data_IF_229444846897
#
_entry.id   IF_229444846897
#
_cell.length_a   1.000
_cell.length_b   1.000
_cell.length_c   1.000
_cell.angle_alpha   90.00
_cell.angle_beta   90.00
_cell.angle_gamma   90.00
#
_symmetry.space_group_name_H-M   'P 1'
#
loop_
_entity.id
_entity.type
_entity.pdbx_description
1 polymer ?
#
# COMPACT_ATOMS: atom_id res chain seq x y z
N UNK A 1 -7.69 -10.46 28.33
CA UNK A 1 -6.36 -11.07 27.38
C UNK A 1 -6.56 -9.45 26.24
N UNK A 2 -5.41 -8.64 25.82
CA UNK A 2 -4.93 -7.99 25.11
C UNK A 2 -5.24 -8.79 23.90
N UNK A 3 -5.69 -7.99 22.80
CA UNK A 3 -6.02 -8.48 21.49
C UNK A 3 -4.23 -8.61 20.75
N UNK A 4 -3.26 -8.49 21.52
CA UNK A 4 -1.78 -8.77 21.06
C UNK A 4 -1.56 -10.41 21.90
N UNK A 5 -2.00 -10.24 23.19
CA UNK A 5 -2.30 -12.17 23.67
C UNK A 5 -2.60 -12.82 22.88
N UNK A 6 -4.06 -12.29 22.27
CA UNK A 6 -5.24 -13.15 22.10
C UNK A 6 -3.83 -13.80 20.34
N UNK A 7 -3.46 -12.79 19.69
CA UNK A 7 -2.96 -13.34 18.21
C UNK A 7 -1.44 -14.44 18.85
N UNK A 8 -0.75 -13.56 19.72
CA UNK A 8 0.27 -15.14 20.23
C UNK A 8 -0.17 -16.35 20.81
N UNK A 9 -1.45 -16.06 21.74
CA UNK A 9 -1.82 -17.33 22.06
C UNK A 9 -2.20 -18.24 20.35
N UNK A 10 -3.16 -17.61 19.46
CA UNK A 10 -2.96 -18.04 18.36
C UNK A 10 -2.12 -18.80 17.86
N UNK A 11 -1.21 -17.77 17.88
CA UNK A 11 0.49 -18.44 17.08
C UNK A 11 1.32 -19.58 17.86
N UNK A 12 0.79 -19.68 19.43
CA UNK A 12 1.35 -20.75 19.66
C UNK A 12 0.85 -22.18 19.83
N UNK A 13 -0.79 -21.92 20.15
CA UNK A 13 -1.96 -22.73 19.60
C UNK A 13 -1.53 -23.32 17.97
N UNK A 14 -0.75 -22.86 17.07
CA UNK A 14 -1.20 -23.21 15.67
C UNK A 14 0.20 -24.26 15.64
N UNK A 15 1.58 -23.67 16.41
CA UNK A 15 2.74 -24.32 16.17
C UNK A 15 2.87 -25.73 17.07
N UNK A 16 1.96 -25.66 18.54
CA UNK A 16 1.37 -27.01 18.74
C UNK A 16 0.57 -28.18 18.00
N UNK A 17 -0.25 -27.32 17.07
CA UNK A 17 -1.07 -28.06 16.10
C UNK A 17 -0.08 -28.73 15.09
N UNK A 18 0.92 -28.18 14.75
CA UNK A 18 1.95 -28.43 13.66
C UNK A 18 2.83 -30.03 14.32
N UNK A 19 3.24 -29.57 15.58
CA UNK A 19 3.81 -30.64 16.33
C UNK A 19 2.91 -32.02 16.79
N UNK A 20 1.90 -31.81 16.81
CA UNK A 20 0.97 -32.96 17.06
C UNK A 20 0.65 -33.75 15.63
N UNK A 21 0.77 -33.09 14.73
CA UNK A 21 0.38 -33.47 13.24
C UNK A 21 1.42 -34.14 13.09
N UNK A 22 2.64 -33.49 13.41
CA UNK A 22 4.09 -34.54 12.95
C UNK A 22 4.32 -36.09 13.96
N UNK A 23 3.65 -35.73 15.25
CA UNK A 23 4.23 -36.65 16.49
C UNK A 23 2.98 -37.62 15.59
N UNK A 24 1.97 -37.77 15.50
CA UNK A 24 0.64 -38.24 15.09
C UNK A 24 1.42 -38.73 13.41
N UNK A 25 1.47 -38.30 12.63
CA UNK A 25 2.33 -39.05 11.45
C UNK A 25 3.52 -40.37 11.95
N UNK A 26 3.86 -39.52 12.77
CA UNK A 26 4.78 -41.07 13.66
C UNK A 26 4.84 -42.04 14.05
N UNK A 27 2.95 -41.91 14.43
CA UNK A 27 2.71 -42.82 15.45
C UNK A 27 1.37 -43.69 14.82
N UNK A 28 0.89 -42.93 13.53
CA UNK A 28 0.01 -43.55 13.26
C UNK A 28 -0.06 -44.10 11.75
N UNK A 29 0.36 -45.34 11.82
CA UNK A 29 1.07 -46.00 10.50
C UNK A 29 0.14 -45.55 9.32
N UNK A 30 -1.42 -45.21 9.72
CA UNK A 30 -2.39 -45.24 8.77
C UNK A 30 -2.38 -43.98 7.86
N UNK A 31 -2.18 -43.15 9.04
CA UNK A 31 -1.87 -41.17 8.90
C UNK A 31 -0.88 -40.93 8.16
N UNK A 32 0.41 -41.57 8.48
CA UNK A 32 2.02 -41.70 8.10
C UNK A 32 1.52 -42.35 6.28
N UNK A 33 1.01 -43.10 6.23
CA UNK A 33 0.65 -43.33 4.66
C UNK A 33 -0.20 -42.94 3.89
N UNK A 34 -1.18 -42.49 4.68
CA UNK A 34 -2.01 -41.66 3.64
C UNK A 34 -1.08 -39.70 3.94
N UNK A 35 -0.22 -39.25 4.26
CA UNK A 35 0.76 -38.17 4.19
C UNK A 35 2.04 -38.65 3.20
N UNK A 36 1.88 -40.23 3.03
CA UNK A 36 3.19 -40.08 1.83
C UNK A 36 2.46 -39.98 0.90
N UNK A 37 1.10 -40.95 0.20
CA UNK A 37 0.40 -40.99 -0.61
C UNK A 37 -0.04 -39.93 -1.05
N UNK A 38 -0.31 -39.12 -0.34
CA UNK A 38 -1.15 -37.53 -0.83
C UNK A 38 1.16 -36.97 -1.18
N UNK A 39 1.86 -36.93 -0.55
CA UNK A 39 3.21 -36.29 -1.07
C UNK A 39 3.75 -36.55 -2.44
N UNK A 40 3.27 -38.00 -2.37
CA UNK A 40 3.63 -38.33 -4.04
C UNK A 40 2.87 -37.81 -5.38
N UNK A 41 1.22 -37.94 -4.87
CA UNK A 41 0.73 -37.18 -5.44
C UNK A 41 0.83 -35.78 -5.72
N UNK A 42 1.58 -35.05 -4.67
CA UNK A 42 1.50 -33.84 -5.22
C UNK A 42 2.43 -33.62 -6.01
N UNK A 43 4.27 -34.27 -5.69
CA UNK A 43 4.99 -34.10 -6.50
C UNK A 43 4.97 -34.73 -8.06
N UNK A 44 3.83 -35.75 -8.11
CA UNK A 44 3.79 -36.06 -9.70
C UNK A 44 2.70 -35.26 -10.37
N UNK A 45 2.27 -34.56 -9.64
CA UNK A 45 1.22 -33.33 -10.46
C UNK A 45 2.30 -32.20 -10.49
N UNK A 46 3.29 -31.70 -10.00
CA UNK A 46 4.15 -30.42 -10.29
C UNK A 46 4.27 -30.54 -12.18
N UNK A 47 3.74 -29.72 -12.49
CA UNK A 47 4.57 -29.45 -14.15
C UNK A 47 6.51 -29.65 -13.75
N UNK A 48 7.01 -30.08 -15.09
CA UNK A 48 8.42 -29.88 -15.41
C UNK A 48 8.72 -29.14 -16.57
N UNK A 49 9.66 -28.10 -16.82
CA UNK A 49 9.69 -27.49 -17.79
C UNK A 49 11.44 -27.89 -17.91
N UNK A 50 11.93 -27.84 -19.29
CA UNK A 50 13.41 -28.14 -19.54
C UNK A 50 14.03 -26.52 -19.69
N UNK A 51 15.14 -26.66 -19.62
CA UNK A 51 16.19 -25.80 -19.59
C UNK A 51 16.63 -25.39 -21.14
N UNK A 52 17.16 -24.64 -21.72
CA UNK A 52 18.16 -24.81 -23.20
C UNK A 52 18.78 -26.35 -23.27
N UNK A 53 19.51 -26.46 -22.32
CA UNK A 53 20.74 -28.09 -22.10
C UNK A 53 20.01 -28.80 -22.50
N UNK A 54 18.47 -29.10 -22.16
CA UNK A 54 17.57 -30.39 -22.56
C UNK A 54 17.70 -30.98 -20.68
N UNK A 55 17.98 -30.47 -19.69
CA UNK A 55 17.84 -30.73 -17.92
C UNK A 55 16.23 -30.40 -18.05
N UNK A 56 15.45 -31.28 -17.44
CA UNK A 56 14.22 -30.95 -16.50
C UNK A 56 14.06 -30.97 -15.53
N UNK A 57 12.90 -29.43 -15.19
CA UNK A 57 13.23 -28.80 -14.30
C UNK A 57 11.95 -28.79 -13.64
N UNK A 58 11.49 -29.54 -12.41
CA UNK A 58 10.37 -29.20 -11.64
C UNK A 58 9.85 -27.60 -11.66
N UNK A 59 8.65 -27.07 -12.03
CA UNK A 59 7.88 -25.78 -11.88
C UNK A 59 8.17 -25.81 -10.42
N UNK A 60 7.93 -26.42 -9.22
CA UNK A 60 7.98 -26.23 -8.21
C UNK A 60 9.46 -27.37 -7.45
N UNK A 61 9.96 -27.16 -6.69
CA UNK A 61 11.25 -27.95 -6.14
C UNK A 61 10.12 -27.81 -4.84
N UNK A 62 10.24 -29.26 -4.66
CA UNK A 62 9.44 -30.00 -3.50
C UNK A 62 11.08 -30.57 -3.06
N UNK A 63 11.24 -30.42 -1.48
CA UNK A 63 12.38 -31.20 -0.80
C UNK A 63 12.00 -32.91 -0.78
N UNK A 64 13.11 -33.74 -1.34
CA UNK A 64 13.02 -35.18 -0.94
C UNK A 64 12.99 -35.81 0.15
N UNK A 65 12.23 -35.96 0.75
CA UNK A 65 11.76 -36.02 1.74
C UNK A 65 10.20 -37.64 1.91
N UNK A 66 11.00 -38.25 2.35
CA UNK A 66 10.13 -39.92 2.44
C UNK A 66 9.91 -40.72 3.97
N UNK A 67 9.94 -39.51 4.88
CA UNK A 67 9.65 -39.79 6.53
C UNK A 67 8.27 -38.92 6.89
N UNK A 68 7.29 -40.09 7.35
CA UNK A 68 5.76 -39.12 7.25
C UNK A 68 5.59 -37.93 8.08
N UNK A 69 6.43 -37.83 9.20
CA UNK A 69 7.02 -36.89 10.33
C UNK A 69 7.22 -35.26 9.24
N UNK A 70 7.97 -35.53 8.31
CA UNK A 70 8.84 -34.60 7.92
C UNK A 70 8.05 -33.95 6.83
N UNK A 71 7.17 -35.12 6.03
CA UNK A 71 6.36 -34.77 5.22
C UNK A 71 5.11 -33.74 5.92
N UNK A 72 4.55 -34.15 6.93
CA UNK A 72 3.38 -33.56 7.69
C UNK A 72 4.29 -32.17 8.54
N UNK A 73 5.13 -32.21 8.67
CA UNK A 73 6.22 -30.73 9.10
C UNK A 73 5.91 -29.63 7.90
N UNK A 74 6.79 -30.42 6.98
CA UNK A 74 6.55 -29.24 5.67
C UNK A 74 4.87 -28.83 5.01
N UNK A 75 3.90 -29.69 4.91
CA UNK A 75 2.25 -29.59 4.76
C UNK A 75 1.95 -28.77 5.64
N UNK A 76 2.18 -28.77 7.00
CA UNK A 76 1.36 -27.55 7.87
C UNK A 76 2.43 -26.71 8.49
N UNK A 77 3.23 -26.44 7.95
CA UNK A 77 4.16 -25.16 8.69
C UNK A 77 4.85 -24.48 7.70
N UNK A 78 4.44 -25.27 7.06
CA UNK A 78 4.93 -24.15 5.48
C UNK A 78 4.45 -24.26 4.54
N UNK A 79 3.36 -25.26 4.01
CA UNK A 79 2.58 -25.06 3.04
C UNK A 79 2.66 -25.21 1.99
N UNK A 80 2.07 -25.53 0.76
CA UNK A 80 2.63 -25.39 -0.17
C UNK A 80 2.06 -24.05 -0.94
N UNK A 81 2.56 -23.24 -2.01
CA UNK A 81 2.47 -21.96 -2.35
C UNK A 81 0.87 -22.05 -2.64
N UNK A 82 0.23 -20.59 -2.09
CA UNK A 82 -0.90 -20.66 -1.97
C UNK A 82 -2.03 -20.93 -1.12
N UNK A 83 -1.14 -22.01 -0.28
CA UNK A 83 -2.03 -22.50 1.01
C UNK A 83 -1.41 -22.60 1.78
N UNK A 84 -2.38 -21.95 3.00
CA UNK A 84 -1.82 -21.72 4.69
C UNK A 84 -0.98 -22.23 4.72
N UNK A 85 0.22 -21.92 6.17
CA UNK A 85 0.13 -20.74 6.59
C UNK A 85 0.79 -19.55 5.08
N UNK A 86 0.57 -19.76 4.15
CA UNK A 86 1.26 -19.08 3.05
C UNK A 86 2.64 -18.53 3.23
N UNK A 87 3.70 -19.34 3.64
CA UNK A 87 4.67 -19.02 4.05
C UNK A 87 5.30 -18.94 2.75
N UNK A 88 5.32 -20.10 1.67
CA UNK A 88 6.29 -20.11 0.34
C UNK A 88 5.37 -18.88 -0.35
N UNK A 89 4.94 -18.65 -0.88
CA UNK A 89 3.78 -17.62 -1.61
C UNK A 89 1.98 -17.40 -1.07
N UNK A 90 1.61 -16.20 -1.12
CA UNK A 90 0.00 -15.67 -0.90
C UNK A 90 -0.60 -16.24 -2.54
N UNK A 91 -0.11 -16.81 -3.54
CA UNK A 91 -0.53 -17.41 -4.76
C UNK A 91 -0.46 -18.52 -5.18
N UNK A 92 -0.63 -19.33 -5.69
CA UNK A 92 -0.23 -21.14 -5.72
C UNK A 92 0.65 -20.72 -7.12
N UNK A 93 0.42 -20.02 -8.10
CA UNK A 93 1.57 -19.67 -8.99
C UNK A 93 2.33 -18.54 -9.10
N UNK A 94 2.02 -17.81 -8.43
CA UNK A 94 2.89 -16.22 -8.30
C UNK A 94 3.35 -15.47 -9.43
N UNK A 95 4.10 -15.52 -10.25
CA UNK A 95 4.95 -15.02 -11.31
C UNK A 95 4.98 -15.75 -12.12
N UNK A 96 4.84 -17.66 -12.43
CA UNK A 96 4.98 -18.08 -13.34
C UNK A 96 3.58 -17.64 -14.48
N UNK A 97 4.52 -17.13 -15.78
CA UNK A 97 4.03 -17.33 -16.81
C UNK A 97 3.57 -18.58 -17.27
N UNK A 98 2.18 -18.20 -18.01
CA UNK A 98 1.58 -19.51 -18.69
C UNK A 98 2.72 -20.36 -19.47
N UNK A 99 3.19 -21.97 -19.66
CA UNK A 99 4.01 -22.40 -20.32
C UNK A 99 4.06 -22.48 -21.65
N UNK A 100 2.94 -22.06 -22.33
CA UNK A 100 2.49 -21.63 -23.56
C UNK A 100 3.76 -20.61 -24.28
N UNK A 101 4.13 -19.61 -23.80
CA UNK A 101 4.57 -18.77 -24.28
C UNK A 101 6.10 -18.70 -24.71
N UNK A 102 6.72 -19.88 -23.84
CA UNK A 102 8.27 -19.54 -24.58
C UNK A 102 8.28 -20.59 -25.40
N UNK A 103 6.98 -21.36 -25.52
CA UNK A 103 6.95 -22.48 -27.29
C UNK A 103 6.74 -21.57 -27.98
N UNK A 104 6.21 -20.12 -27.77
CA UNK A 104 5.66 -19.59 -29.27
C UNK A 104 6.37 -18.66 -29.57
N UNK A 105 7.76 -18.45 -28.79
CA UNK A 105 8.39 -17.70 -30.06
C UNK A 105 9.33 -18.41 -31.35
N UNK A 106 9.00 -19.61 -30.69
CA UNK A 106 9.65 -20.52 -31.67
C UNK A 106 8.91 -20.97 -33.16
N UNK A 107 7.51 -20.74 -33.45
CA UNK A 107 6.91 -21.58 -33.75
C UNK A 107 5.62 -20.92 -34.13
N UNK A 108 4.57 -20.15 -33.91
CA UNK A 108 3.49 -19.66 -34.38
C UNK A 108 3.10 -18.02 -34.46
N UNK A 109 3.42 -18.08 -35.25
CA UNK A 109 2.41 -16.27 -36.28
C UNK A 109 1.07 -16.22 -36.46
N UNK A 110 0.59 -17.07 -35.71
CA UNK A 110 -0.95 -17.87 -35.98
C UNK A 110 -1.64 -18.15 -34.92
N UNK A 111 -2.78 -16.72 -34.44
CA UNK A 111 -3.55 -16.94 -33.46
C UNK A 111 -3.44 -17.93 -32.43
N UNK A 112 -2.91 -17.09 -31.57
CA UNK A 112 -3.76 -17.73 -29.82
C UNK A 112 -5.31 -17.06 -29.64
N UNK A 113 -5.98 -17.39 -29.86
CA UNK A 113 -7.69 -17.68 -29.56
C UNK A 113 -8.07 -18.34 -28.27
N UNK A 114 -7.31 -17.47 -27.01
CA UNK A 114 -8.09 -17.77 -25.56
C UNK A 114 -7.24 -16.64 -24.81
N UNK A 115 -8.03 -16.05 -24.07
CA UNK A 115 -7.77 -14.64 -23.19
C UNK A 115 -7.65 -15.48 -21.80
N UNK A 116 -6.13 -15.84 -21.88
CA UNK A 116 -5.24 -16.37 -20.07
C UNK A 116 -5.30 -14.95 -19.60
N UNK A 117 -5.77 -15.15 -18.81
CA UNK A 117 -5.65 -13.79 -17.85
C UNK A 117 -3.82 -14.07 -17.16
N UNK A 118 -3.10 -13.31 -17.92
CA UNK A 118 -1.39 -12.69 -18.45
C UNK A 118 -0.91 -12.56 -17.02
N UNK A 119 0.15 -13.10 -16.59
CA UNK A 119 0.86 -13.00 -15.59
C UNK A 119 1.12 -11.62 -15.45
N UNK A 120 0.65 -10.62 -14.24
CA UNK A 120 1.07 -9.20 -14.30
C UNK A 120 2.52 -9.01 -14.08
N UNK A 121 3.06 -8.28 -14.67
CA UNK A 121 4.77 -8.18 -14.46
C UNK A 121 4.93 -7.42 -13.02
N UNK A 122 5.77 -7.97 -11.82
CA UNK A 122 5.20 -7.18 -10.55
C UNK A 122 6.33 -5.70 -10.62
N UNK A 123 6.84 -5.44 -11.72
CA UNK A 123 7.79 -4.29 -11.86
C UNK A 123 6.95 -3.11 -11.92
N UNK A 124 6.94 -2.43 -10.89
CA UNK A 124 6.74 -0.92 -10.74
C UNK A 124 7.79 0.20 -10.66
N UNK A 125 7.66 1.18 -11.47
CA UNK A 125 8.49 2.04 -11.96
C UNK A 125 8.60 3.40 -10.70
N UNK A 126 9.59 3.60 -9.76
CA UNK A 126 9.34 4.98 -9.19
C UNK A 126 10.01 5.96 -9.80
N UNK A 127 9.13 7.16 -9.50
CA UNK A 127 9.43 8.64 -10.30
C UNK A 127 8.66 9.36 -9.83
N UNK A 128 9.54 11.26 -9.88
CA UNK A 128 8.63 12.31 -9.76
C UNK A 128 9.87 13.10 -9.81
N UNK A 129 9.51 13.68 -10.22
CA UNK A 129 10.78 15.30 -10.78
C UNK A 129 10.17 16.56 -11.29
N UNK A 130 10.71 17.46 -10.79
CA UNK A 130 10.51 18.95 -11.61
C UNK A 130 8.58 18.71 -11.54
N UNK A 131 7.92 19.19 -12.69
CA UNK A 131 6.63 19.49 -12.49
C UNK A 131 5.85 18.57 -12.74
N UNK A 132 4.21 18.74 -12.83
CA UNK A 132 3.95 17.21 -13.87
C UNK A 132 3.65 16.97 -14.47
N UNK A 133 4.18 17.57 -15.44
CA UNK A 133 4.31 17.48 -17.01
C UNK A 133 5.60 16.67 -17.34
N UNK A 134 7.14 17.34 -16.82
CA UNK A 134 8.20 16.26 -17.07
C UNK A 134 7.59 14.78 -16.16
N UNK A 135 7.06 14.63 -15.24
CA UNK A 135 6.97 13.35 -14.54
C UNK A 135 6.06 12.77 -15.43
N UNK A 136 5.19 13.04 -16.24
CA UNK A 136 4.20 12.86 -16.73
C UNK A 136 5.22 11.99 -18.40
N UNK A 137 5.94 12.93 -18.91
CA UNK A 137 6.78 12.34 -19.47
C UNK A 137 7.82 11.01 -18.93
N UNK A 138 8.24 11.07 -18.18
CA UNK A 138 9.14 10.34 -17.64
C UNK A 138 8.42 8.80 -17.48
N UNK A 139 6.83 9.01 -17.16
CA UNK A 139 6.21 7.54 -16.99
C UNK A 139 5.69 6.77 -17.99
N UNK A 140 5.45 8.10 -19.55
CA UNK A 140 5.40 7.09 -20.46
C UNK A 140 6.72 7.23 -21.15
N UNK A 141 7.44 7.04 -20.99
CA UNK A 141 9.12 7.02 -21.22
C UNK A 141 9.41 5.44 -20.68
N UNK A 142 9.05 5.55 -19.18
CA UNK A 142 9.72 4.36 -18.58
C UNK A 142 8.63 3.18 -18.99
N UNK A 143 7.08 3.40 -19.06
CA UNK A 143 6.28 2.26 -19.55
C UNK A 143 5.73 2.05 -21.35
N UNK A 144 7.24 2.76 -22.17
CA UNK A 144 6.52 2.47 -23.46
C UNK A 144 6.96 1.03 -23.73
N UNK A 145 7.55 0.48 -23.22
CA UNK A 145 7.11 -1.43 -23.23
C UNK A 145 6.84 -2.69 -22.39
N UNK A 146 6.10 -1.81 -21.39
CA UNK A 146 5.31 -2.32 -20.26
C UNK A 146 3.91 -2.17 -20.85
N UNK A 147 3.73 -4.01 -20.87
CA UNK A 147 2.04 -4.24 -21.08
C UNK A 147 1.15 -4.12 -20.24
N UNK A 148 1.52 -3.79 -19.23
CA UNK A 148 0.51 -3.05 -17.60
C UNK A 148 1.26 -2.15 -17.08
N UNK A 149 0.89 -0.80 -16.78
CA UNK A 149 0.98 0.43 -16.90
C UNK A 149 1.29 0.46 -14.72
N UNK A 150 2.54 0.08 -14.73
CA UNK A 150 2.09 0.40 -12.61
C UNK A 150 3.52 1.77 -12.17
N UNK A 151 2.01 2.41 -12.17
CA UNK A 151 3.35 3.00 -12.04
C UNK A 151 3.55 3.77 -10.00
N UNK A 152 4.87 4.55 -9.51
CA UNK A 152 4.87 4.50 -8.40
C UNK A 152 5.08 6.25 -8.26
N UNK A 153 4.65 7.04 -7.70
CA UNK A 153 4.70 8.35 -8.09
C UNK A 153 5.47 8.98 -6.31
N UNK A 154 6.51 10.04 -6.90
CA UNK A 154 7.53 10.54 -5.94
C UNK A 154 6.84 12.11 -6.04
N UNK A 155 6.63 12.37 -4.44
CA UNK A 155 6.36 14.06 -4.41
C UNK A 155 7.15 14.80 -4.10
N UNK A 156 7.41 16.05 -3.90
CA UNK A 156 8.49 16.93 -3.68
C UNK A 156 8.09 17.24 -2.32
N UNK A 157 9.26 18.01 -1.08
CA UNK A 157 8.96 18.16 -0.60
C UNK A 157 7.88 19.40 0.18
N UNK A 158 7.91 19.86 -0.30
CA UNK A 158 6.27 21.13 -0.20
C UNK A 158 5.20 20.18 -0.41
N UNK A 159 4.87 19.48 -1.66
CA UNK A 159 3.53 18.18 -1.67
C UNK A 159 3.46 17.41 -0.05
N UNK A 160 5.10 16.76 0.14
CA UNK A 160 4.84 15.60 1.40
C UNK A 160 4.22 16.54 2.74
N UNK A 161 4.61 17.85 2.66
CA UNK A 161 4.19 18.58 3.99
C UNK A 161 2.65 18.98 4.17
N UNK A 162 2.02 18.94 2.48
CA UNK A 162 1.25 19.23 2.29
C UNK A 162 1.15 21.68 2.36
N UNK A 163 2.09 21.95 1.48
CA UNK A 163 2.42 23.10 1.54
C UNK A 163 2.19 23.67 0.21
N UNK A 164 1.66 24.01 -0.50
CA UNK A 164 1.43 24.54 -1.54
C UNK A 164 2.65 25.49 -2.38
N UNK A 165 3.22 24.83 -3.58
CA UNK A 165 4.57 25.72 -4.43
C UNK A 165 4.68 27.50 -4.36
N UNK A 166 3.41 28.15 -3.98
CA UNK A 166 3.52 29.74 -3.78
C UNK A 166 3.95 29.43 -2.52
N UNK A 167 3.97 29.32 -1.39
CA UNK A 167 4.08 29.15 -0.10
C UNK A 167 5.68 30.32 0.44
N UNK A 168 5.64 31.12 1.16
CA UNK A 168 7.47 31.67 2.10
C UNK A 168 8.19 30.48 2.10
N UNK A 169 9.46 30.43 1.48
CA UNK A 169 10.94 29.84 1.56
C UNK A 169 10.41 28.53 1.36
N UNK A 170 9.77 28.04 0.40
CA UNK A 170 9.71 26.79 -0.31
C UNK A 170 10.55 26.61 -1.65
N UNK A 171 10.36 27.71 -2.25
CA UNK A 171 10.71 27.69 -3.69
C UNK A 171 11.66 27.40 -4.35
N UNK A 172 13.19 26.42 -3.58
CA UNK A 172 14.22 25.87 -3.80
C UNK A 172 13.54 24.43 -3.93
N UNK A 173 12.62 24.56 -3.02
CA UNK A 173 12.10 22.95 -2.91
C UNK A 173 11.02 22.27 -3.64
N UNK A 174 10.79 23.28 -4.50
CA UNK A 174 10.07 22.85 -5.99
C UNK A 174 10.15 22.09 -7.09
N UNK A 175 9.50 20.81 -6.90
CA UNK A 175 9.86 19.54 -7.67
C UNK A 175 11.48 19.19 -7.68
N UNK A 176 11.91 19.06 -6.19
CA UNK A 176 13.15 18.93 -5.81
C UNK A 176 13.34 17.54 -5.44
N UNK A 177 13.55 16.72 -5.95
CA UNK A 177 13.45 14.95 -5.23
C UNK A 177 12.18 14.59 -5.58
N UNK A 178 10.94 14.97 -6.12
CA UNK A 178 9.79 14.55 -6.65
C UNK A 178 9.07 15.63 -7.26
N UNK A 179 7.83 15.35 -7.64
CA UNK A 179 7.03 15.97 -8.63
C UNK A 179 6.23 16.99 -7.43
N UNK A 180 5.88 18.11 -8.23
CA UNK A 180 5.19 19.51 -7.55
C UNK A 180 3.77 18.81 -7.24
N UNK A 181 2.75 19.08 -6.72
CA UNK A 181 1.61 19.08 -7.30
C UNK A 181 0.49 19.80 -6.18
N UNK A 182 0.24 20.41 -6.62
CA UNK A 182 -0.82 21.18 -5.88
C UNK A 182 -2.31 21.39 -5.65
N UNK A 183 -2.46 21.28 -6.73
CA UNK A 183 -4.17 21.34 -7.69
C UNK A 183 -4.87 20.09 -8.20
N UNK A 184 -5.83 19.64 -8.24
CA UNK A 184 -6.25 18.61 -8.89
C UNK A 184 -6.06 18.41 -10.50
N UNK A 185 -5.71 19.51 -11.63
CA UNK A 185 -4.93 20.08 -12.70
C UNK A 185 -3.67 19.40 -12.62
N UNK A 186 -2.98 19.12 -11.77
CA UNK A 186 -1.58 19.10 -11.85
C UNK A 186 -1.92 17.77 -11.65
N UNK A 187 -2.66 17.03 -11.15
CA UNK A 187 -2.51 15.56 -10.81
C UNK A 187 -3.36 14.67 -12.00
N UNK A 188 -4.26 15.63 -13.08
CA UNK A 188 -4.47 15.65 -14.23
C UNK A 188 -3.46 15.37 -15.20
N UNK A 189 -2.55 16.40 -15.32
CA UNK A 189 -1.59 16.27 -16.28
C UNK A 189 -0.33 15.51 -15.47
N UNK A 190 -0.19 14.92 -14.45
CA UNK A 190 0.00 13.86 -14.15
C UNK A 190 0.61 12.66 -14.47
N UNK A 191 -0.45 12.41 -15.12
CA UNK A 191 -1.12 10.93 -15.36
C UNK A 191 -1.86 11.39 -16.84
N UNK A 192 -1.70 11.89 -17.23
CA UNK A 192 -2.72 12.39 -18.59
C UNK A 192 -1.85 11.24 -19.86
N UNK A 193 -2.66 10.95 -20.56
CA UNK A 193 -2.59 9.74 -21.68
C UNK A 193 -2.67 8.43 -20.85
N UNK A 194 -2.85 8.19 -19.75
CA UNK A 194 -3.17 6.58 -19.03
C UNK A 194 -4.76 6.16 -19.06
N UNK A 195 -5.18 5.58 -19.22
CA UNK A 195 -6.43 5.50 -18.81
C UNK A 195 -6.11 4.39 -17.64
N UNK A 196 -7.00 5.24 -16.44
CA UNK A 196 -7.14 4.97 -14.81
C UNK A 196 -7.66 3.44 -14.37
N UNK A 197 -9.01 3.62 -15.57
CA UNK A 197 -10.25 3.09 -15.10
C UNK A 197 -9.81 1.25 -15.26
N UNK A 198 -8.70 1.53 -16.58
CA UNK A 198 -8.27 -0.01 -17.15
C UNK A 198 -7.99 -1.18 -16.05
N UNK A 199 -8.31 -2.23 -16.11
CA UNK A 199 -7.67 -3.64 -16.07
C UNK A 199 -6.49 -3.59 -15.56
N UNK A 200 -5.19 -2.71 -16.94
CA UNK A 200 -3.85 -2.80 -16.94
C UNK A 200 -3.17 -1.75 -16.19
N UNK A 201 -3.90 -0.55 -15.61
CA UNK A 201 -3.11 0.38 -15.34
C UNK A 201 -3.29 0.40 -13.56
N UNK A 202 -2.17 0.52 -12.59
CA UNK A 202 -2.69 0.55 -10.91
C UNK A 202 -1.57 1.67 -10.61
N UNK A 203 -1.88 3.31 -10.07
CA UNK A 203 -1.25 3.98 -9.51
C UNK A 203 -0.53 3.64 -8.05
N UNK A 204 0.23 4.06 -8.22
CA UNK A 204 1.18 4.09 -6.37
C UNK A 204 1.28 5.35 -5.65
N UNK A 205 1.05 6.02 -4.97
CA UNK A 205 1.05 7.27 -4.53
C UNK A 205 1.81 7.76 -3.50
N UNK A 206 3.25 7.12 -3.13
CA UNK A 206 4.23 7.41 -2.17
C UNK A 206 3.85 8.68 -1.24
N UNK A 207 3.13 9.04 -0.61
CA UNK A 207 2.29 9.99 0.34
C UNK A 207 1.93 9.65 1.62
N UNK A 208 1.99 9.95 2.79
CA UNK A 208 1.50 10.24 4.25
C UNK A 208 1.12 11.07 4.58
N UNK A 209 1.33 12.12 5.45
CA UNK A 209 0.77 13.40 5.85
C UNK A 209 -0.46 13.99 5.08
N UNK A 210 -0.47 14.32 3.94
CA UNK A 210 -1.59 14.59 3.61
C UNK A 210 -2.03 14.06 2.13
N UNK A 211 -2.10 12.59 2.39
CA UNK A 211 -2.84 11.56 1.92
C UNK A 211 -4.04 11.43 1.83
N UNK A 212 -4.72 11.56 2.46
CA UNK A 212 -6.23 12.20 2.44
C UNK A 212 -6.46 13.02 1.50
N UNK A 213 -5.54 14.24 0.99
CA UNK A 213 -5.43 15.55 -0.03
C UNK A 213 -5.44 15.30 -1.33
N UNK A 214 -4.58 14.22 -1.57
CA UNK A 214 -3.83 13.79 -2.49
C UNK A 214 -4.78 12.26 -3.06
N UNK A 215 -5.21 12.12 -2.34
CA UNK A 215 -6.34 10.57 -3.18
C UNK A 215 -7.40 11.35 -3.05
N UNK A 216 -8.18 12.06 -2.82
CA UNK A 216 -8.96 13.15 -3.11
C UNK A 216 -8.98 14.05 -4.50
N UNK A 217 -7.41 14.47 -4.49
CA UNK A 217 -7.39 15.12 -5.83
C UNK A 217 -7.05 13.97 -7.18
N UNK A 218 -6.55 13.08 -7.08
CA UNK A 218 -6.63 11.65 -7.41
C UNK A 218 -8.12 10.60 -8.36
N UNK A 219 -8.83 10.90 -6.77
CA UNK A 219 -10.25 10.48 -7.67
C UNK A 219 -11.06 11.20 -8.25
N UNK A 220 -10.69 12.93 -8.20
CA UNK A 220 -10.95 14.15 -8.65
C UNK A 220 -10.67 13.91 -10.00
N UNK A 221 -9.52 13.84 -10.51
CA UNK A 221 -8.93 14.15 -11.43
C UNK A 221 -9.11 12.81 -12.45
N UNK A 222 -9.53 11.55 -12.17
CA UNK A 222 -10.04 10.43 -12.56
C UNK A 222 -11.56 10.32 -13.02
N UNK A 223 -12.98 11.82 -12.56
CA UNK A 223 -13.80 11.53 -12.57
C UNK A 223 -14.01 12.94 -13.46
N UNK A 224 -12.78 13.50 -13.41
CA UNK A 224 -12.62 14.40 -14.33
C UNK A 224 -12.81 14.24 -15.93
N UNK A 225 -11.48 13.18 -16.24
CA UNK A 225 -11.16 13.21 -17.51
C UNK A 225 -12.26 11.09 -17.47
N UNK A 226 -12.81 10.59 -17.09
CA UNK A 226 -13.71 9.67 -17.57
C UNK A 226 -15.11 9.35 -16.90
N UNK A 227 -15.17 10.92 -16.09
CA UNK A 227 -16.72 10.25 -15.38
C UNK A 227 -16.77 9.81 -14.40
N UNK A 228 -18.11 10.27 -13.28
CA UNK A 228 -17.85 9.26 -12.06
C UNK A 228 -17.74 7.48 -12.14
N UNK A 229 -18.33 6.71 -13.19
CA UNK A 229 -18.24 5.52 -13.36
C UNK A 229 -16.75 4.65 -13.26
N UNK A 230 -15.39 5.67 -13.41
CA UNK A 230 -14.39 5.24 -13.47
C UNK A 230 -13.99 4.70 -11.64
N UNK A 231 -14.52 5.48 -10.46
CA UNK A 231 -13.86 5.56 -9.45
C UNK A 231 -14.09 3.71 -9.29
N UNK A 232 -14.95 2.93 -8.90
CA UNK A 232 -15.12 1.88 -8.51
C UNK A 232 -13.76 0.48 -9.77
N UNK A 233 -13.25 1.24 -10.94
CA UNK A 233 -12.40 0.55 -11.33
C UNK A 233 -10.92 0.88 -11.27
N UNK A 234 -11.08 2.34 -10.17
CA UNK A 234 -9.61 2.76 -9.96
C UNK A 234 -9.03 1.80 -9.21
N UNK A 235 -7.51 1.32 -10.04
CA UNK A 235 -6.85 0.10 -9.29
C UNK A 235 -5.31 0.88 -8.11
N UNK A 236 -5.16 0.98 -7.28
CA UNK A 236 -4.08 2.01 -6.72
C UNK A 236 -4.04 1.35 -5.23
N UNK A 237 -2.73 2.22 -4.98
CA UNK A 237 -2.36 2.38 -3.58
C UNK A 237 -1.79 3.66 -3.11
N UNK A 238 -2.07 4.09 -1.92
CA UNK A 238 -1.67 5.26 -0.77
C UNK A 238 -0.76 4.48 0.13
N UNK A 239 0.22 5.00 0.75
CA UNK A 239 1.10 4.82 1.73
C UNK A 239 0.42 4.90 2.52
N UNK A 240 0.11 6.08 3.52
CA UNK A 240 -0.86 6.67 4.57
C UNK A 240 -0.33 5.89 5.82
N UNK A 241 0.63 5.32 5.88
CA UNK A 241 0.85 5.03 7.28
C UNK A 241 2.18 6.22 7.78
N UNK A 242 0.83 6.47 9.01
CA UNK A 242 1.59 7.69 10.41
C UNK A 242 2.53 6.59 11.29
N UNK A 243 3.17 5.60 11.72
CA UNK A 243 3.27 5.03 12.21
C UNK A 243 4.81 5.27 11.92
N UNK A 244 5.37 4.77 10.58
CA UNK A 244 6.62 4.83 10.09
C UNK A 244 7.14 6.38 9.96
N UNK A 245 6.28 7.17 9.87
CA UNK A 245 7.21 8.98 9.78
C UNK A 245 6.88 8.92 11.22
N UNK A 246 6.53 8.88 11.96
CA UNK A 246 7.30 9.11 13.75
C UNK A 246 8.55 8.14 13.95
N UNK A 247 8.60 7.42 13.45
CA UNK A 247 9.77 6.24 13.80
C UNK A 247 10.86 6.59 12.85
N UNK A 248 11.02 7.30 11.36
CA UNK A 248 11.97 7.17 10.63
C UNK A 248 11.33 8.07 9.78
N UNK A 249 10.37 8.17 9.04
CA UNK A 249 10.20 9.32 7.64
C UNK A 249 10.46 10.36 7.70
N UNK A 250 9.66 11.10 9.17
CA UNK A 250 9.29 12.10 9.44
C UNK A 250 8.94 13.69 8.76
N UNK A 251 7.75 12.88 7.86
CA UNK A 251 6.66 13.59 7.04
C UNK A 251 5.58 13.32 7.52
N UNK A 252 5.44 14.11 9.14
CA UNK A 252 4.30 13.90 9.88
C UNK A 252 3.84 15.40 10.38
N UNK A 253 2.83 15.35 9.66
CA UNK A 253 2.22 17.27 9.47
C UNK A 253 1.22 17.01 10.51
N UNK A 254 0.55 16.32 11.18
CA UNK A 254 -0.74 16.06 12.17
C UNK A 254 -0.34 15.26 13.34
N UNK A 255 -0.39 15.55 14.50
CA UNK A 255 -0.21 14.85 15.44
C UNK A 255 -1.01 12.91 15.47
N UNK A 256 -0.09 12.40 16.33
CA UNK A 256 -0.56 10.73 15.60
C UNK A 256 -2.05 10.26 16.02
N UNK A 257 -2.74 10.71 16.59
CA UNK A 257 -4.30 10.20 17.08
C UNK A 257 -5.06 10.91 15.95
N UNK A 258 -5.29 11.92 15.23
CA UNK A 258 -5.79 12.60 14.40
C UNK A 258 -5.56 12.44 13.29
N UNK A 259 -4.47 11.88 12.72
CA UNK A 259 -3.68 11.32 11.57
C UNK A 259 -4.42 9.80 11.47
N UNK A 260 -4.46 8.98 12.61
CA UNK A 260 -4.84 7.80 12.77
C UNK A 260 -6.42 7.75 12.65
N UNK A 261 -7.15 8.59 13.32
CA UNK A 261 -8.13 8.64 13.32
C UNK A 261 -8.77 9.08 11.71
N UNK A 262 -7.88 9.76 10.65
CA UNK A 262 -8.80 9.62 9.28
C UNK A 262 -8.18 8.73 9.41
N UNK A 263 -6.90 8.29 8.93
CA UNK A 263 -6.93 6.51 7.97
C UNK A 263 -7.48 5.74 8.42
N UNK A 264 -7.71 5.73 9.61
CA UNK A 264 -9.00 4.57 9.73
C UNK A 264 -10.22 4.98 9.03
N UNK A 265 -10.74 6.51 8.70
CA UNK A 265 -11.60 7.01 8.38
C UNK A 265 -11.82 6.48 6.59
N UNK A 266 -10.19 6.69 6.08
CA UNK A 266 -10.39 6.18 5.00
C UNK A 266 -9.90 4.96 4.79
N UNK A 267 -9.66 3.67 5.57
CA UNK A 267 -9.39 2.59 5.32
C UNK A 267 -11.00 2.13 5.45
N UNK A 268 -12.14 2.31 6.33
CA UNK A 268 -13.44 2.28 6.34
C UNK A 268 -14.24 3.10 5.38
N UNK A 269 -13.81 3.97 4.07
CA UNK A 269 -14.33 4.28 3.18
C UNK A 269 -14.04 3.27 1.84
N UNK A 270 -13.44 2.70 2.34
CA UNK A 270 -12.70 1.97 1.17
C UNK A 270 -13.14 0.55 1.27
N UNK A 271 -13.41 0.12 2.81
CA UNK A 271 -13.97 -1.45 3.20
C UNK A 271 -15.68 -1.25 3.17
N UNK A 272 -16.17 -0.73 2.75
CA UNK A 272 -18.05 -0.44 3.25
C UNK A 272 -18.37 -1.11 1.62
N UNK A 273 -17.84 -1.96 1.37
CA UNK A 273 -18.12 -2.69 -0.03
C UNK A 273 -18.68 -4.50 -0.07
N UNK A 274 -19.03 -4.74 1.04
CA UNK A 274 -19.31 -5.82 1.15
C UNK A 274 -20.65 -5.84 2.12
N UNK A 275 -21.46 -6.53 1.96
CA UNK A 275 -22.78 -6.32 2.86
C UNK A 275 -22.43 -7.26 3.78
N UNK A 276 -22.94 -6.82 5.35
CA UNK A 276 -21.88 -7.75 6.71
C UNK A 276 -21.96 -9.31 6.55
N UNK A 277 -20.93 -9.77 6.09
CA UNK A 277 -21.26 -11.11 6.25
C UNK A 277 -20.54 -11.17 8.01
N UNK A 278 -21.19 -11.92 8.86
CA UNK A 278 -20.71 -11.83 10.52
C UNK A 278 -18.78 -12.67 10.42
N UNK A 279 -17.97 -12.31 10.27
CA UNK A 279 -16.82 -12.50 10.44
C UNK A 279 -15.81 -11.35 10.49
N UNK A 280 -15.76 -11.35 12.13
CA UNK A 280 -14.89 -10.30 12.69
C UNK A 280 -13.42 -11.08 12.52
N UNK A 281 -12.78 -9.55 11.83
CA UNK A 281 -11.26 -9.96 11.36
C UNK A 281 -10.72 -8.37 12.32
N UNK A 282 -10.16 -8.57 13.47
CA UNK A 282 -9.38 -7.67 13.88
C UNK A 282 -7.89 -7.82 13.42
N UNK A 283 -7.51 -6.07 13.52
CA UNK A 283 -5.89 -5.99 13.20
C UNK A 283 -4.55 -6.98 13.23
N UNK A 284 -4.34 -5.90 11.75
CA UNK A 284 -2.44 -7.18 11.61
C UNK A 284 -1.83 -5.74 11.14
N UNK A 285 -0.94 -5.55 12.40
CA UNK A 285 0.06 -4.88 12.46
C UNK A 285 1.93 -5.62 11.71
N UNK A 286 2.18 -5.58 11.27
CA UNK A 286 3.30 -6.13 11.28
C UNK A 286 4.45 -4.66 10.43
N UNK A 287 5.91 -4.92 11.17
CA UNK A 287 7.05 -4.12 10.72
C UNK A 287 7.77 -4.75 9.03
N UNK A 288 8.28 -4.09 8.46
CA UNK A 288 9.03 -3.98 7.35
C UNK A 288 8.69 -2.52 6.48
N UNK A 289 9.74 -1.85 6.27
CA UNK A 289 9.67 -0.96 5.03
C UNK A 289 8.71 -0.86 4.13
N UNK A 290 7.38 0.31 3.97
CA UNK A 290 6.45 0.16 3.30
C UNK A 290 5.29 -0.46 3.44
N UNK A 291 4.05 -0.43 4.39
CA UNK A 291 2.56 -0.64 4.38
C UNK A 291 2.11 0.53 3.44
N UNK A 292 1.66 -0.63 1.92
CA UNK A 292 1.08 -0.01 0.45
C UNK A 292 -0.68 -0.73 1.29
N UNK A 293 -1.59 0.91 1.27
CA UNK A 293 -2.83 0.43 1.42
C UNK A 293 -3.60 -0.04 -0.40
N UNK A 294 -3.65 -1.07 -0.59
CA UNK A 294 -4.61 -1.35 -2.03
C UNK A 294 -5.64 -1.05 -2.06
N UNK A 295 -6.23 -1.14 -2.93
CA UNK A 295 -8.07 -0.40 -2.78
C UNK A 295 -8.38 -0.62 -4.32
N UNK A 296 -10.05 -1.11 -4.09
CA UNK A 296 -10.60 -1.56 -5.06
C UNK A 296 -12.18 -0.55 -4.65
N UNK A 297 -12.86 0.06 -5.38
CA UNK A 297 -13.73 0.82 -5.03
C UNK A 297 -15.47 0.20 -5.64
N UNK A 298 -16.32 0.47 -5.30
CA UNK A 298 -17.58 -0.30 -5.47
C UNK A 298 -18.38 0.92 -5.53
N UNK A 299 -19.53 0.91 -6.62
CA UNK A 299 -20.66 2.19 -7.25
C UNK A 299 -21.44 3.02 -6.30
N UNK A 300 -21.71 2.65 -4.89
CA UNK A 300 -22.18 3.31 -3.99
C UNK A 300 -21.09 4.73 -3.15
N UNK A 301 -20.70 5.35 -3.23
CA UNK A 301 -20.15 6.55 -2.79
C UNK A 301 -21.16 7.89 -3.20
N UNK A 302 -22.03 7.77 -2.23
CA UNK A 302 -22.64 9.42 -1.73
C UNK A 302 -21.68 9.57 -0.54
N UNK A 303 -21.00 10.88 -0.76
CA UNK A 303 -20.28 11.64 0.56
C UNK A 303 -21.67 12.40 0.67
N UNK A 304 -22.22 11.71 1.91
CA UNK A 304 -23.47 12.59 2.69
C UNK A 304 -22.48 13.03 4.15
N UNK A 305 -22.48 14.42 3.79
CA UNK A 305 -22.22 15.05 5.16
C UNK A 305 -23.57 14.87 6.23
N UNK A 306 -23.44 14.38 7.15
CA UNK A 306 -24.13 13.98 8.58
C UNK A 306 -23.94 15.10 9.57
N UNK A 307 -24.50 16.26 9.14
CA UNK A 307 -24.65 17.06 10.12
C UNK A 307 -25.09 16.62 11.39
N UNK A 308 -23.94 16.58 12.57
CA UNK A 308 -25.03 16.41 14.17
C UNK A 308 -24.40 17.65 14.47
N UNK A 309 -25.84 18.57 14.30
CA UNK A 309 -26.24 19.56 15.35
C UNK A 309 -26.79 20.41 15.25
N UNK A 310 -27.89 20.02 16.07
CA UNK A 310 -29.04 20.49 16.05
C UNK A 310 -28.71 22.26 16.46
N UNK A 311 -29.27 22.99 15.66
CA UNK A 311 -29.15 24.41 16.05
C UNK A 311 -29.96 24.95 14.58
N UNK A 312 -31.21 25.68 14.80
CA UNK A 312 -31.97 25.74 13.97
C UNK A 312 -31.33 27.53 13.36
N UNK A 313 -31.34 27.53 11.93
CA UNK A 313 -31.85 28.39 11.54
C UNK A 313 -31.18 28.17 10.36
N UNK A 314 -33.00 28.40 9.17
CA UNK A 314 -33.04 28.46 8.03
C UNK A 314 -32.62 29.82 7.04
N UNK A 315 -31.69 29.37 6.29
CA UNK A 315 -31.30 30.20 5.06
C UNK A 315 -31.40 29.06 3.58
N UNK A 316 -32.59 30.11 2.78
CA UNK A 316 -32.46 29.69 1.21
C UNK A 316 -31.37 30.14 0.49
N UNK A 317 -30.53 29.80 -0.41
CA UNK A 317 -29.81 30.08 -1.65
C UNK A 317 -30.40 30.01 -2.72
N UNK A 318 -30.72 30.94 -3.58
CA UNK A 318 -30.96 30.82 -4.86
C UNK A 318 -30.10 31.02 -5.72
N UNK A 319 -30.41 30.85 -6.79
CA UNK A 319 -29.34 30.43 -7.57
C UNK A 319 -28.32 31.50 -9.11
N UNK A 320 -27.21 32.11 -8.76
CA UNK A 320 -26.65 32.94 -9.95
C UNK A 320 -25.32 32.44 -9.93
N UNK A 321 -24.76 32.23 -11.23
CA UNK A 321 -23.98 32.04 -12.38
C UNK A 321 -21.82 32.63 -11.74
N UNK A 322 -21.02 32.06 -12.54
CA UNK A 322 -20.12 31.74 -11.97
C UNK A 322 -18.64 32.97 -12.00
N UNK A 323 -17.80 32.49 -11.15
CA UNK A 323 -16.70 33.16 -11.07
C UNK A 323 -15.63 32.61 -10.09
N UNK A 324 -14.96 31.81 -10.84
CA UNK A 324 -13.19 31.97 -10.26
C UNK A 324 -13.88 31.82 -8.91
N UNK A 325 -13.40 30.06 -8.27
CA UNK A 325 -13.29 30.02 -6.83
C UNK A 325 -11.84 29.73 -6.67
N UNK A 326 -10.48 30.35 -6.57
CA UNK A 326 -9.38 30.32 -5.73
C UNK A 326 -9.75 29.51 -4.21
N UNK A 327 -9.63 28.13 -3.98
CA UNK A 327 -10.01 28.02 -2.29
C UNK A 327 -8.59 28.33 -1.49
N UNK A 328 -8.71 29.51 -0.41
CA UNK A 328 -7.60 29.70 0.23
C UNK A 328 -7.59 28.40 1.36
N UNK A 329 -7.08 28.11 1.57
CA UNK A 329 -6.70 27.24 2.74
C UNK A 329 -6.77 28.47 4.33
N UNK A 330 -7.85 28.14 5.10
CA UNK A 330 -8.08 28.37 5.95
C UNK A 330 -6.96 29.04 7.72
N UNK A 331 -6.78 29.72 7.87
CA UNK A 331 -5.83 30.37 8.98
C UNK A 331 -6.64 30.17 10.80
N UNK A 332 -6.18 28.88 11.10
CA UNK A 332 -7.35 28.51 12.53
C UNK A 332 -6.95 29.61 13.63
N UNK A 333 -7.51 30.84 13.92
CA UNK A 333 -7.65 31.34 14.89
C UNK A 333 -7.01 31.05 16.13
N UNK A 334 -6.26 31.89 16.72
CA UNK A 334 -5.97 31.28 18.48
C UNK A 334 -6.63 31.62 19.06
N UNK A 335 -8.10 31.15 19.93
CA UNK A 335 -8.76 31.58 21.10
C UNK A 335 -8.05 31.75 22.05
N UNK A 336 -7.67 32.89 23.01
CA UNK A 336 -7.45 33.26 23.94
C UNK A 336 -8.17 32.24 24.88
N UNK A 337 -7.78 31.35 26.30
CA UNK A 337 -8.30 31.16 27.46
C UNK A 337 -7.33 31.79 28.70
N UNK A 338 -7.71 33.24 29.36
CA UNK A 338 -6.95 33.02 30.11
C UNK A 338 -7.36 32.76 31.58
N UNK A 339 -6.63 32.63 32.53
CA UNK A 339 -6.67 31.97 33.94
C UNK A 339 -6.59 30.76 34.73
N UNK A 340 -5.26 30.57 34.97
CA UNK A 340 -5.46 30.10 36.50
C UNK A 340 -4.02 30.12 36.63
N UNK A 341 -3.35 31.22 38.08
CA UNK A 341 -1.99 31.83 38.71
C UNK A 341 -2.18 30.59 39.27
N UNK A 342 -0.68 29.87 39.05
CA UNK A 342 0.18 29.75 40.62
C UNK A 342 1.87 30.75 40.04
N UNK A 343 2.38 31.12 41.81
CA UNK A 343 3.29 31.84 42.06
C UNK A 343 4.68 31.47 41.39
N UNK A 344 5.76 32.96 41.15
CA UNK A 344 7.11 32.24 41.23
C UNK A 344 7.54 32.08 41.70
N UNK A 345 8.77 31.56 41.78
CA UNK A 345 9.90 31.26 42.37
C UNK A 345 10.62 30.60 41.87
N UNK A 346 12.03 31.19 41.22
CA UNK A 346 13.37 31.84 41.71
C UNK A 346 13.88 30.35 41.76
N UNK A 347 14.42 29.82 41.15
CA UNK A 347 16.10 29.58 41.12
C UNK A 347 17.46 29.36 39.80
N UNK A 348 17.68 30.39 39.28
CA UNK A 348 18.70 30.15 39.20
C UNK A 348 19.99 29.91 40.23
N UNK A 349 21.03 28.95 39.79
CA UNK A 349 22.17 28.85 40.23
C UNK A 349 22.76 27.37 39.87
N UNK A 350 23.84 26.56 39.37
CA UNK A 350 25.15 27.72 38.83
C UNK A 350 26.01 26.29 38.93
N UNK A 351 27.02 26.36 37.69
CA UNK A 351 27.90 25.50 37.37
C UNK A 351 28.59 25.67 35.91
N UNK A 352 28.81 26.76 35.25
CA UNK A 352 30.02 27.00 35.76
C UNK A 352 31.56 26.10 35.04
N UNK A 353 32.04 26.05 33.64
CA UNK A 353 33.47 25.86 33.49
C UNK A 353 34.43 24.77 33.40
N UNK A 354 34.86 24.65 32.28
CA UNK A 354 36.48 24.34 31.89
C UNK A 354 36.41 24.25 30.85
N UNK A 355 36.85 25.55 30.24
CA UNK A 355 37.94 26.47 29.31
C UNK A 355 39.49 25.62 29.52
N UNK A 356 40.38 25.39 28.34
CA UNK A 356 41.31 25.57 27.99
C UNK A 356 41.75 25.88 26.65
N UNK A 357 42.59 27.17 26.92
CA UNK A 357 42.75 28.11 25.85
C UNK A 357 43.84 27.02 24.79
N UNK A 358 43.48 28.10 23.80
CA UNK A 358 44.82 27.50 22.71
C UNK A 358 46.44 28.65 22.19
N UNK A 359 46.99 27.82 21.89
CA UNK A 359 48.34 28.43 21.60
C UNK A 359 48.72 27.23 20.07
N UNK A 360 48.69 27.92 18.68
CA UNK A 360 49.82 28.59 18.26
C UNK A 360 50.76 27.37 17.94
N UNK A 361 51.74 27.24 16.78
CA UNK A 361 52.36 28.43 15.78
C UNK A 361 52.59 27.81 14.97
N UNK A 362 52.58 27.60 13.40
CA UNK A 362 53.60 27.87 12.26
C UNK A 362 52.89 28.56 11.07
#
# INVERSE_FOLDING_TARGET
>A
MSKLGQVVESVENYNKFVLDQVKRARTDEKFGRELLGRWNDIKAKIPATRTPTGLPLPRLALPEIDEPGEIARYLFSEGLPGEFPYLNAAYREMYLEPVREIESFEKNAGKIDKKIPQAEEPTRLFSGLMLAEDTNERFHYLTRHQRTHRLSTAFDGPTLYGIDSDADGVFGKIGEGGVAIDTVEDMMQLYDGFDLGSPNFSASMTISGPAPIIMAMYIAAAKHRFGPKVVPKLRGTIQADIFKEVQAQNETIFPIEPSLRVGIRFRSAVITLEKPAPRRYSRLLTRCRTDLLTWKCSPRAAFRWTNSARVSRSFSIAASTPSTSRWRAYRVASGRSECATCSAQDRRRSFINCTRKPAGVR
#
